data_IF_768458557178
#
_entry.id   IF_768458557178
#
_cell.length_a   1.000
_cell.length_b   1.000
_cell.length_c   1.000
_cell.angle_alpha   90.00
_cell.angle_beta   90.00
_cell.angle_gamma   90.00
#
_symmetry.space_group_name_H-M   'P 1'
#
loop_
_entity.id
_entity.type
_entity.pdbx_description
1 polymer ?
#
# COMPACT_ATOMS: atom_id res chain seq x y z
N UNK A 1 -50.06 -9.48 41.64
CA UNK A 1 -51.01 -9.37 40.78
C UNK A 1 -50.76 -7.74 39.97
N UNK A 2 -50.09 -7.86 39.06
CA UNK A 2 -49.96 -7.58 37.79
C UNK A 2 -50.97 -7.00 37.30
N UNK A 3 -50.45 -5.85 36.54
CA UNK A 3 -51.30 -4.51 36.13
C UNK A 3 -50.15 -3.40 35.35
N UNK A 4 -50.06 -2.40 34.59
CA UNK A 4 -50.03 -3.13 33.23
C UNK A 4 -48.79 -2.08 32.54
N UNK A 5 -48.63 -2.75 30.73
CA UNK A 5 -47.29 -2.57 30.29
C UNK A 5 -46.99 -0.63 29.94
N UNK A 6 -45.60 -0.45 30.23
CA UNK A 6 -45.48 0.51 29.80
C UNK A 6 -44.36 0.57 28.49
N UNK A 7 -45.30 0.35 27.31
CA UNK A 7 -43.74 0.45 26.48
C UNK A 7 -42.99 1.58 26.16
N UNK A 8 -41.44 0.73 26.52
CA UNK A 8 -40.33 1.72 25.97
C UNK A 8 -40.33 2.00 24.65
N UNK A 9 -40.28 3.72 24.08
CA UNK A 9 -39.83 3.82 22.96
C UNK A 9 -38.73 3.21 22.36
N UNK A 10 -39.16 2.74 21.37
CA UNK A 10 -37.65 1.80 20.64
C UNK A 10 -37.39 3.23 19.85
N UNK A 11 -35.98 3.57 20.30
CA UNK A 11 -34.88 4.56 20.11
C UNK A 11 -34.23 3.99 18.98
N UNK A 12 -34.50 4.83 17.60
CA UNK A 12 -33.61 4.12 15.89
C UNK A 12 -32.26 4.62 16.67
N UNK A 13 -31.60 3.54 17.13
CA UNK A 13 -30.34 3.57 16.46
C UNK A 13 -30.11 2.85 15.56
N UNK A 14 -29.89 3.06 14.69
CA UNK A 14 -30.16 3.27 12.90
C UNK A 14 -28.39 3.38 13.15
N UNK A 15 -27.37 3.20 13.73
CA UNK A 15 -26.37 3.35 13.86
C UNK A 15 -25.89 2.03 12.85
N UNK A 16 -26.19 2.44 11.26
CA UNK A 16 -25.25 2.32 10.29
C UNK A 16 -24.00 2.42 11.06
N UNK A 17 -23.68 1.17 11.58
CA UNK A 17 -22.08 1.21 11.76
C UNK A 17 -21.62 0.34 10.33
N UNK A 18 -21.72 1.15 9.33
CA UNK A 18 -21.12 0.79 8.58
C UNK A 18 -19.46 0.70 8.89
N UNK A 19 -19.28 -0.34 9.41
CA UNK A 19 -17.68 -0.88 9.63
C UNK A 19 -16.92 -0.48 7.88
N UNK A 20 -16.76 0.82 8.10
CA UNK A 20 -15.76 1.35 7.43
C UNK A 20 -14.29 0.99 7.83
N UNK A 21 -14.16 -0.72 7.43
CA UNK A 21 -13.34 -1.30 7.63
C UNK A 21 -11.97 -0.51 6.78
N UNK A 22 -11.54 0.66 7.33
CA UNK A 22 -10.15 1.41 7.13
C UNK A 22 -9.53 0.50 6.48
N UNK A 23 -8.79 0.51 5.63
CA UNK A 23 -7.61 -0.67 5.38
C UNK A 23 -6.56 -0.32 5.94
N UNK A 24 -6.31 -1.56 7.21
CA UNK A 24 -5.80 -1.78 8.12
C UNK A 24 -4.44 -1.59 7.33
N UNK A 25 -3.29 0.06 8.53
CA UNK A 25 -2.37 0.61 8.01
C UNK A 25 -1.39 -1.06 7.49
N UNK A 26 -1.57 -0.95 5.79
CA UNK A 26 -0.72 -2.25 5.58
C UNK A 26 1.04 -1.93 6.02
N UNK A 27 1.17 -1.29 6.50
CA UNK A 27 2.94 -0.83 6.56
C UNK A 27 3.40 -1.61 8.28
N UNK A 28 3.49 -2.80 7.46
CA UNK A 28 3.81 -4.15 8.29
C UNK A 28 5.49 -4.18 8.13
N UNK A 29 6.38 -4.26 8.72
CA UNK A 29 7.94 -4.67 8.47
C UNK A 29 7.71 -5.23 7.43
N UNK A 30 7.35 -6.77 7.65
CA UNK A 30 6.91 -7.45 6.54
C UNK A 30 6.84 -7.20 5.58
N UNK A 31 5.84 -6.66 5.02
CA UNK A 31 5.57 -5.74 3.87
C UNK A 31 6.13 -4.73 3.47
N UNK A 32 7.15 -4.10 3.86
CA UNK A 32 8.07 -2.94 3.77
C UNK A 32 9.41 -4.14 2.68
N UNK A 33 9.15 -4.99 3.60
CA UNK A 33 10.82 -5.89 2.96
C UNK A 33 9.73 -6.42 1.67
N UNK A 34 8.29 -6.94 1.84
CA UNK A 34 8.45 -8.13 0.53
C UNK A 34 8.11 -6.97 -0.67
N UNK A 35 7.70 -5.46 -0.38
CA UNK A 35 7.43 -4.82 -1.40
C UNK A 35 9.40 -4.50 -1.85
N UNK A 36 10.00 -4.07 -1.07
CA UNK A 36 11.56 -3.94 -1.55
C UNK A 36 12.03 -5.01 -2.29
N UNK A 37 11.99 -6.74 -1.93
CA UNK A 37 12.22 -7.87 -2.19
C UNK A 37 11.77 -7.86 -3.67
N UNK A 38 10.72 -7.47 -4.14
CA UNK A 38 9.62 -7.83 -5.28
C UNK A 38 10.06 -6.49 -6.22
N UNK A 39 10.74 -5.18 -5.78
CA UNK A 39 11.53 -3.95 -6.60
C UNK A 39 12.97 -4.54 -6.72
N UNK A 40 13.40 -5.10 -6.10
CA UNK A 40 14.91 -5.64 -6.62
C UNK A 40 15.26 -6.54 -7.50
N UNK A 41 13.88 -7.79 -7.48
CA UNK A 41 13.65 -9.22 -8.19
C UNK A 41 13.40 -8.58 -9.35
N UNK A 42 12.55 -7.24 -9.98
CA UNK A 42 12.75 -6.89 -11.18
C UNK A 42 12.98 -6.33 -11.53
N UNK A 43 14.56 -5.65 -10.58
CA UNK A 43 15.05 -4.32 -11.05
C UNK A 43 15.68 -4.76 -12.62
N UNK A 44 15.91 -6.23 -13.02
CA UNK A 44 16.65 -6.51 -14.85
C UNK A 44 15.55 -5.98 -15.78
N UNK A 45 14.24 -6.27 -15.34
CA UNK A 45 12.43 -5.87 -15.97
C UNK A 45 12.28 -4.72 -16.19
N UNK A 46 12.94 -3.48 -15.65
CA UNK A 46 12.28 -2.52 -15.43
C UNK A 46 11.25 -1.90 -14.14
N UNK A 47 11.16 -3.14 -13.13
CA UNK A 47 10.56 -2.60 -12.30
C UNK A 47 9.17 -3.65 -12.36
N UNK A 48 8.23 -4.09 -10.76
CA UNK A 48 7.50 -5.47 -11.19
C UNK A 48 6.02 -4.69 -11.95
N UNK A 49 5.52 -5.33 -12.76
CA UNK A 49 4.23 -5.26 -13.32
C UNK A 49 2.95 -4.81 -12.28
N UNK A 50 2.42 -3.87 -12.89
CA UNK A 50 0.90 -3.43 -12.05
C UNK A 50 0.16 -5.04 -12.16
N UNK A 51 0.10 -6.20 -12.60
CA UNK A 51 -0.74 -6.81 -12.38
C UNK A 51 -0.13 -7.96 -11.30
N UNK A 52 1.02 -8.20 -10.56
CA UNK A 52 2.12 -8.34 -10.12
C UNK A 52 1.88 -7.80 -8.69
N UNK A 53 2.08 -6.48 -9.00
CA UNK A 53 2.06 -5.60 -7.66
C UNK A 53 0.16 -5.79 -7.08
N UNK A 54 -0.49 -5.65 -7.56
CA UNK A 54 -2.12 -5.87 -7.70
C UNK A 54 -2.43 -6.94 -6.64
N UNK A 55 -1.53 -8.26 -7.31
CA UNK A 55 -1.87 -10.04 -6.86
C UNK A 55 -1.43 -10.01 -5.63
N UNK A 56 -0.31 -9.60 -5.31
CA UNK A 56 0.71 -9.47 -3.89
C UNK A 56 -0.16 -8.78 -2.85
N UNK A 57 -0.17 -7.34 -3.46
CA UNK A 57 -0.35 -6.12 -2.12
C UNK A 57 -1.71 -5.56 -2.50
N UNK A 58 -2.77 -5.73 -3.08
CA UNK A 58 -4.21 -5.44 -3.23
C UNK A 58 -3.97 -4.04 -3.31
N UNK A 59 -3.35 -3.54 -4.30
CA UNK A 59 -3.12 -1.85 -4.79
C UNK A 59 -2.13 -1.79 -5.76
N UNK A 60 -2.43 -0.45 -6.55
CA UNK A 60 -2.01 -0.32 -7.60
C UNK A 60 -0.40 0.08 -7.58
N UNK A 61 0.17 0.50 -8.89
CA UNK A 61 1.51 0.35 -8.63
C UNK A 61 2.05 2.10 -8.22
N UNK A 62 1.16 2.84 -7.72
CA UNK A 62 1.19 4.38 -7.70
C UNK A 62 1.73 4.35 -6.40
N UNK A 63 1.06 3.50 -5.13
CA UNK A 63 1.03 3.73 -3.84
C UNK A 63 2.82 2.87 -3.46
N UNK A 64 2.34 1.91 -4.59
CA UNK A 64 4.15 0.52 -4.24
C UNK A 64 5.15 1.62 -4.31
N UNK A 65 5.33 2.31 -5.18
CA UNK A 65 6.31 3.09 -6.06
C UNK A 65 7.02 4.07 -4.56
N UNK A 66 5.40 4.70 -4.21
CA UNK A 66 5.57 5.64 -3.12
C UNK A 66 5.86 5.24 -1.60
N UNK A 67 5.46 4.19 -1.67
CA UNK A 67 6.43 3.16 -0.46
C UNK A 67 7.60 3.09 -0.94
N UNK A 68 8.14 2.56 -1.96
CA UNK A 68 9.38 2.29 -2.00
C UNK A 68 10.60 3.23 -1.59
N UNK A 69 10.54 4.69 -2.36
CA UNK A 69 11.11 6.31 -1.94
C UNK A 69 10.97 5.97 -0.59
N UNK A 70 9.62 6.40 0.14
CA UNK A 70 9.53 6.37 1.49
C UNK A 70 10.94 5.33 1.95
N UNK A 71 10.86 4.33 2.14
CA UNK A 71 11.81 3.19 2.43
C UNK A 71 13.26 3.76 2.24
N UNK A 72 13.40 3.82 0.94
CA UNK A 72 14.81 4.29 0.46
C UNK A 72 15.33 5.78 1.16
N UNK A 73 14.51 6.54 2.08
CA UNK A 73 15.07 7.84 2.85
C UNK A 73 15.19 7.08 4.37
N UNK A 74 14.98 5.53 4.61
CA UNK A 74 15.11 5.26 5.77
C UNK A 74 16.16 4.94 6.20
N UNK A 75 17.29 4.67 7.00
CA UNK A 75 18.75 4.18 7.63
C UNK A 75 19.10 3.00 7.34
N UNK A 76 17.47 2.15 7.79
CA UNK A 76 18.00 0.56 8.52
C UNK A 76 17.63 0.50 7.38
N UNK A 77 17.21 0.31 5.98
CA UNK A 77 17.03 0.31 4.51
C UNK A 77 18.36 0.55 3.36
N UNK A 78 18.91 1.89 3.54
CA UNK A 78 19.96 2.51 3.69
C UNK A 78 21.10 1.41 3.60
N UNK A 79 21.10 0.62 4.82
CA UNK A 79 22.37 0.12 5.10
C UNK A 79 22.36 -1.50 4.32
N UNK A 80 21.12 -1.62 4.34
CA UNK A 80 20.92 -3.44 3.63
C UNK A 80 20.86 -3.33 2.24
N UNK A 81 21.01 -2.36 1.53
CA UNK A 81 21.12 -1.89 0.05
C UNK A 81 22.17 -1.69 -0.42
N UNK A 82 22.49 -2.08 -1.46
CA UNK A 82 24.30 -1.29 -2.07
C UNK A 82 23.76 0.15 -3.20
N UNK A 83 24.56 0.80 -3.16
CA UNK A 83 24.32 2.54 -3.83
C UNK A 83 23.33 1.78 -5.10
N UNK A 84 24.19 1.00 -5.95
CA UNK A 84 23.50 0.45 -7.39
C UNK A 84 22.18 0.40 -7.47
N UNK A 85 21.96 -0.55 -6.31
CA UNK A 85 20.15 -0.95 -6.52
C UNK A 85 19.19 0.03 -5.92
N UNK A 86 19.71 0.92 -4.71
CA UNK A 86 19.30 2.73 -4.62
C UNK A 86 19.30 3.11 -6.06
N UNK A 87 20.07 3.40 -6.87
CA UNK A 87 20.06 4.15 -7.80
C UNK A 87 19.26 3.67 -8.78
N UNK A 88 18.78 2.72 -9.38
CA UNK A 88 18.13 1.82 -9.94
C UNK A 88 16.83 1.92 -9.49
N UNK A 89 16.67 1.94 -8.01
CA UNK A 89 15.07 1.97 -8.03
C UNK A 89 14.31 3.21 -8.11
N UNK A 90 15.37 4.40 -7.54
CA UNK A 90 14.88 5.60 -7.71
C UNK A 90 14.30 5.92 -9.21
N UNK A 91 15.58 5.74 -10.19
CA UNK A 91 15.35 5.61 -11.75
C UNK A 91 13.67 4.96 -12.10
N UNK A 92 13.59 4.01 -11.57
CA UNK A 92 12.34 3.33 -11.81
C UNK A 92 11.34 3.92 -11.28
N UNK A 93 10.85 4.11 -9.84
CA UNK A 93 10.09 5.33 -9.61
C UNK A 93 9.87 6.06 -10.41
N UNK A 94 10.91 7.58 -10.68
CA UNK A 94 11.18 8.40 -11.52
C UNK A 94 10.74 7.98 -12.66
N UNK A 95 10.21 7.47 -13.64
CA UNK A 95 9.60 6.48 -14.90
C UNK A 95 7.99 6.31 -15.02
N UNK A 96 7.87 5.87 -13.38
CA UNK A 96 6.49 5.52 -13.20
C UNK A 96 5.61 6.55 -12.89
N UNK A 97 6.39 7.83 -11.83
CA UNK A 97 5.78 9.00 -11.71
C UNK A 97 5.70 10.45 -12.86
N UNK A 98 6.81 10.06 -13.97
CA UNK A 98 6.86 10.73 -14.98
C UNK A 98 6.77 9.58 -16.09
N UNK A 99 5.54 9.17 -17.01
CA UNK A 99 5.88 8.42 -17.95
C UNK A 99 5.91 8.47 -18.86
N UNK A 100 7.45 8.23 -20.58
CA UNK A 100 7.66 9.07 -21.20
C UNK A 100 6.02 9.11 -22.11
N UNK A 101 6.09 10.69 -22.40
CA UNK A 101 4.65 11.09 -23.10
C UNK A 101 4.72 10.05 -24.89
N UNK A 102 3.57 9.27 -24.23
CA UNK A 102 3.67 8.61 -26.00
C UNK A 102 3.20 9.27 -26.77
N UNK A 103 4.36 9.59 -27.93
CA UNK A 103 4.45 10.59 -28.76
C UNK A 103 3.30 9.64 -29.88
N UNK A 104 1.57 9.34 -29.83
CA UNK A 104 1.08 8.66 -30.98
C UNK A 104 0.86 9.88 -32.32
#
# INVERSE_FOLDING_TARGET
MSEPGTARPLLPERWSRTTVTLPANRNRPDDDQAMLALAIEWIPRGGPKEEDIRARFGFGPMPFWHRICYLLTRPNWLQLLNTATITELQAQAMTQFNPPRRVT
#
